data_IF_201028154891
#
_entry.id   IF_201028154891
#
_cell.length_a   1.000
_cell.length_b   1.000
_cell.length_c   1.000
_cell.angle_alpha   90.00
_cell.angle_beta   90.00
_cell.angle_gamma   90.00
#
_symmetry.space_group_name_H-M   'P 1'
#
loop_
_entity.id
_entity.type
_entity.pdbx_description
1 polymer ?
#
# COMPACT_ATOMS: atom_id res chain seq x y z
N UNK A 1 -54.75 20.68 -32.55
CA UNK A 1 -54.91 21.42 -31.39
C UNK A 1 -53.50 21.26 -30.47
N UNK A 2 -52.49 22.05 -30.42
CA UNK A 2 -51.99 22.15 -28.91
C UNK A 2 -52.04 22.47 -28.31
N UNK A 3 -51.79 22.31 -26.65
CA UNK A 3 -49.81 22.18 -26.43
C UNK A 3 -50.10 20.64 -25.62
N UNK A 4 -49.40 19.88 -25.18
CA UNK A 4 -47.79 20.90 -24.24
C UNK A 4 -46.63 19.75 -23.85
N UNK A 5 -45.99 20.56 -23.29
CA UNK A 5 -44.43 20.09 -23.02
C UNK A 5 -44.45 19.50 -21.44
N UNK A 6 -43.63 18.68 -21.01
CA UNK A 6 -42.42 18.36 -19.90
C UNK A 6 -41.09 18.40 -20.27
N UNK A 7 -40.76 19.71 -20.27
CA UNK A 7 -39.20 19.87 -19.13
C UNK A 7 -38.31 19.06 -18.80
N UNK A 8 -37.37 19.00 -19.24
CA UNK A 8 -35.99 18.70 -18.87
C UNK A 8 -35.84 19.41 -17.23
N UNK A 9 -35.44 18.62 -16.39
CA UNK A 9 -35.31 19.07 -15.02
C UNK A 9 -33.62 18.73 -15.24
N UNK A 10 -32.81 19.80 -15.65
CA UNK A 10 -31.69 20.05 -15.48
C UNK A 10 -31.05 20.77 -13.51
N UNK A 11 -30.87 19.66 -13.17
CA UNK A 11 -30.90 20.20 -11.35
C UNK A 11 -29.32 20.53 -11.36
N UNK A 12 -29.31 22.02 -11.56
CA UNK A 12 -27.50 23.04 -11.56
C UNK A 12 -27.48 23.09 -9.84
N UNK A 13 -26.82 21.70 -9.35
CA UNK A 13 -26.08 22.06 -8.10
C UNK A 13 -24.96 23.23 -8.16
N UNK A 14 -25.48 24.26 -7.06
CA UNK A 14 -24.30 25.56 -7.10
C UNK A 14 -22.75 25.03 -6.58
N UNK A 15 -22.12 24.56 -7.21
CA UNK A 15 -20.53 24.27 -6.29
C UNK A 15 -20.26 25.32 -5.20
N UNK A 16 -20.49 25.39 -4.02
CA UNK A 16 -19.93 26.42 -3.24
C UNK A 16 -18.31 26.37 -3.22
N UNK A 17 -17.35 27.13 -3.62
CA UNK A 17 -16.05 27.54 -3.40
C UNK A 17 -15.54 28.19 -2.63
N UNK A 18 -14.85 27.31 -1.14
CA UNK A 18 -14.95 27.38 -0.32
C UNK A 18 -13.04 27.23 -0.53
N UNK A 19 -12.60 28.60 -1.02
CA UNK A 19 -10.88 28.76 -0.63
C UNK A 19 -10.59 28.90 0.85
N UNK A 20 -9.84 27.94 1.16
CA UNK A 20 -8.95 28.35 2.40
C UNK A 20 -7.13 28.35 1.95
N UNK A 21 -7.49 29.79 2.43
CA UNK A 21 -5.82 30.43 1.64
C UNK A 21 -5.03 30.33 3.18
N UNK A 22 -3.86 30.58 2.83
CA UNK A 22 -2.64 30.92 3.68
C UNK A 22 -2.09 30.96 5.01
N UNK A 23 -1.26 29.86 6.01
CA UNK A 23 -0.60 30.76 6.03
C UNK A 23 -0.03 31.28 7.11
N UNK A 24 0.37 30.73 7.99
CA UNK A 24 1.13 31.50 9.03
C UNK A 24 2.07 31.00 10.01
N UNK A 25 3.39 31.14 9.76
CA UNK A 25 5.11 31.18 10.31
C UNK A 25 5.38 32.42 11.92
N UNK A 26 5.61 31.43 12.51
CA UNK A 26 6.62 31.90 13.29
C UNK A 26 6.71 31.39 14.50
N UNK A 27 7.89 31.35 15.15
CA UNK A 27 9.47 32.11 15.19
C UNK A 27 10.43 30.85 15.49
N UNK A 28 11.62 30.79 15.16
CA UNK A 28 12.57 30.43 16.15
C UNK A 28 13.01 31.24 17.26
N UNK A 29 13.74 30.29 18.05
CA UNK A 29 14.35 30.66 19.56
C UNK A 29 15.29 29.80 20.01
N UNK A 30 16.87 30.51 19.37
CA UNK A 30 18.05 30.19 20.13
C UNK A 30 17.98 29.58 21.16
N UNK A 31 18.60 28.91 21.75
CA UNK A 31 19.31 28.31 23.25
C UNK A 31 20.28 27.20 22.79
N UNK A 32 21.49 28.45 23.80
CA UNK A 32 22.90 27.54 24.05
C UNK A 32 23.00 26.68 25.05
N UNK A 33 23.49 25.79 25.26
CA UNK A 33 23.76 25.00 26.74
C UNK A 33 24.84 23.59 25.94
N UNK A 34 26.40 24.36 26.39
CA UNK A 34 27.55 23.74 25.95
C UNK A 34 26.99 22.40 27.96
N UNK A 35 27.87 21.20 27.57
CA UNK A 35 27.82 20.39 28.27
C UNK A 35 28.65 18.70 28.42
N UNK A 36 29.59 19.18 28.31
CA UNK A 36 31.14 17.97 28.60
C UNK A 36 30.32 16.52 27.79
N UNK A 37 31.36 15.99 26.76
CA UNK A 37 31.19 14.33 26.28
C UNK A 37 32.00 13.24 27.45
N UNK A 38 31.33 12.35 26.78
CA UNK A 38 31.98 11.02 26.86
C UNK A 38 32.21 9.98 26.37
N UNK A 39 32.65 8.78 25.91
CA UNK A 39 33.39 8.12 24.71
C UNK A 39 32.06 7.83 23.48
N UNK A 40 32.28 8.31 22.54
CA UNK A 40 31.76 7.04 21.17
C UNK A 40 31.37 5.57 21.78
N UNK A 41 30.65 5.16 22.37
CA UNK A 41 29.96 3.65 22.36
C UNK A 41 29.57 3.71 20.42
N UNK A 42 30.26 2.86 19.87
CA UNK A 42 29.88 3.40 17.92
C UNK A 42 28.63 1.89 17.98
N UNK A 43 28.00 2.99 17.01
CA UNK A 43 26.79 2.55 16.59
C UNK A 43 26.38 1.11 15.98
N UNK A 44 26.20 0.62 16.66
CA UNK A 44 25.57 -1.17 16.42
C UNK A 44 24.71 -1.15 15.17
N UNK A 45 24.89 -0.99 13.87
CA UNK A 45 23.70 -0.55 13.46
C UNK A 45 23.47 -2.74 12.64
N UNK A 46 22.23 -2.94 13.01
CA UNK A 46 22.25 -4.72 12.56
C UNK A 46 22.68 -4.70 11.37
N UNK A 47 23.75 -5.64 11.21
CA UNK A 47 24.36 -6.35 9.44
C UNK A 47 23.40 -6.02 8.29
N UNK A 48 21.99 -6.23 9.27
CA UNK A 48 21.11 -6.53 7.92
C UNK A 48 20.34 -5.39 6.94
N UNK A 49 21.17 -4.65 7.37
CA UNK A 49 21.47 -3.13 6.29
C UNK A 49 22.66 -3.07 5.95
N UNK A 50 23.62 -3.69 6.06
CA UNK A 50 24.95 -3.34 5.53
C UNK A 50 25.03 -3.94 4.03
N UNK A 51 24.07 -4.70 3.13
CA UNK A 51 24.21 -4.69 2.19
C UNK A 51 22.92 -4.21 1.26
N UNK A 52 22.85 -3.46 1.61
CA UNK A 52 21.91 -2.31 0.68
C UNK A 52 22.94 -1.71 -0.28
N UNK A 53 23.01 -1.79 -1.35
CA UNK A 53 23.71 -0.85 -2.05
C UNK A 53 23.99 0.53 -2.35
N UNK A 54 24.98 0.71 -1.46
CA UNK A 54 24.51 1.89 -0.75
C UNK A 54 24.55 3.16 -2.10
N UNK A 55 24.70 2.81 -3.45
CA UNK A 55 24.35 3.84 -4.38
C UNK A 55 22.90 3.53 -4.47
N UNK A 56 22.28 2.70 -4.75
CA UNK A 56 20.98 2.58 -4.58
C UNK A 56 20.01 2.94 -3.51
N UNK A 57 20.75 2.91 -2.12
CA UNK A 57 20.15 3.55 -0.86
C UNK A 57 19.99 5.20 -1.10
N UNK A 58 21.20 5.63 -1.70
CA UNK A 58 21.12 7.07 -1.92
C UNK A 58 21.01 7.52 -3.20
N UNK A 59 20.27 7.21 -4.39
CA UNK A 59 19.63 7.09 -5.60
C UNK A 59 18.24 7.34 -4.83
N UNK A 60 17.57 5.93 -4.21
CA UNK A 60 16.61 6.34 -3.74
C UNK A 60 15.91 7.57 -2.69
N UNK A 61 17.04 7.36 -1.86
CA UNK A 61 17.17 9.05 -1.14
C UNK A 61 16.96 10.07 -1.78
N UNK A 62 17.42 10.24 -3.40
CA UNK A 62 17.34 11.26 -4.06
C UNK A 62 16.42 11.67 -4.79
N UNK A 63 15.64 10.54 -5.61
CA UNK A 63 14.96 10.25 -6.52
C UNK A 63 13.49 9.94 -5.88
N UNK A 64 13.25 9.16 -4.97
CA UNK A 64 11.87 8.82 -4.15
C UNK A 64 11.57 10.25 -3.08
N UNK A 65 10.51 10.24 -2.81
CA UNK A 65 9.44 11.01 -1.95
C UNK A 65 9.97 10.39 -0.36
N UNK A 66 9.53 10.96 0.40
CA UNK A 66 10.02 11.06 2.12
C UNK A 66 9.46 10.20 2.77
N UNK A 67 8.59 9.38 1.81
CA UNK A 67 8.03 7.81 2.46
C UNK A 67 8.62 6.44 2.17
N UNK A 68 8.96 5.54 3.03
CA UNK A 68 9.70 4.39 2.89
C UNK A 68 9.27 3.76 1.23
N UNK A 69 10.45 3.43 0.92
CA UNK A 69 10.29 3.17 -0.46
C UNK A 69 9.53 1.33 -0.06
N UNK A 70 9.71 0.86 0.56
CA UNK A 70 8.96 -0.62 1.29
C UNK A 70 7.69 -0.16 0.78
N UNK A 71 6.79 1.35 0.99
CA UNK A 71 5.38 1.01 1.40
C UNK A 71 4.61 1.17 -0.54
N UNK A 72 5.78 1.06 -1.83
CA UNK A 72 5.38 0.26 -2.80
C UNK A 72 5.52 -0.97 -2.93
N UNK A 73 5.16 -2.01 -1.95
CA UNK A 73 4.51 -2.96 -1.73
C UNK A 73 3.12 -2.69 -1.21
N UNK A 74 2.21 -1.53 -0.48
CA UNK A 74 1.17 -1.61 -0.38
C UNK A 74 0.62 -0.84 -2.14
N UNK A 75 1.03 0.13 -2.77
CA UNK A 75 0.82 0.13 -3.89
C UNK A 75 0.29 -1.28 -4.84
N UNK A 76 1.18 -1.90 -5.12
CA UNK A 76 0.99 -2.94 -5.81
C UNK A 76 0.65 -4.83 -5.23
N UNK A 77 0.38 -4.75 -3.75
CA UNK A 77 -0.05 -6.12 -3.41
C UNK A 77 -1.32 -6.81 -3.98
N UNK A 78 -2.20 -6.00 -4.80
CA UNK A 78 -3.27 -6.46 -5.29
C UNK A 78 -3.31 -6.20 -6.91
N UNK A 79 -2.75 -5.78 -7.63
CA UNK A 79 -2.67 -5.33 -8.96
C UNK A 79 -2.57 -6.56 -9.96
N UNK A 80 -3.57 -6.00 -10.85
CA UNK A 80 -3.87 -7.05 -11.90
C UNK A 80 -3.50 -6.40 -13.55
N UNK A 81 -3.24 -7.05 -14.53
CA UNK A 81 -3.39 -6.73 -15.52
C UNK A 81 -3.92 -5.96 -16.03
N UNK A 82 -5.67 -6.27 -15.50
CA UNK A 82 -6.57 -4.87 -15.88
C UNK A 82 -6.49 -3.89 -15.76
N UNK A 83 -6.25 -3.35 -14.23
CA UNK A 83 -5.51 -2.49 -13.23
C UNK A 83 -4.69 -1.66 -14.30
N UNK A 84 -3.35 -2.20 -14.74
CA UNK A 84 -2.52 -1.93 -15.45
C UNK A 84 -3.07 -1.46 -16.38
N UNK A 85 -3.82 -2.25 -17.40
CA UNK A 85 -4.32 -1.46 -18.29
C UNK A 85 -5.22 -0.25 -18.55
N UNK A 86 -6.00 0.12 -17.24
CA UNK A 86 -6.99 0.97 -16.75
C UNK A 86 -5.92 2.15 -16.50
N UNK A 87 -5.37 2.32 -15.71
CA UNK A 87 -4.51 3.33 -15.06
C UNK A 87 -3.48 3.95 -15.50
N UNK A 88 -2.37 3.14 -15.56
CA UNK A 88 -1.02 3.04 -16.40
C UNK A 88 -0.76 3.04 -18.09
N UNK A 89 -1.03 1.63 -18.63
CA UNK A 89 -0.58 1.29 -19.76
C UNK A 89 -1.55 0.49 -20.46
N UNK A 90 -2.72 0.84 -21.42
CA UNK A 90 -3.34 -0.21 -21.76
C UNK A 90 -2.69 -1.45 -22.60
N UNK A 91 -1.32 -1.37 -22.71
CA UNK A 91 -1.32 -2.57 -23.70
C UNK A 91 -0.29 -3.96 -22.87
N UNK A 92 -0.49 -3.23 -21.13
CA UNK A 92 0.02 -3.96 -20.63
C UNK A 92 0.03 -5.72 -20.58
N UNK A 93 0.57 -6.16 -20.41
CA UNK A 93 0.68 -7.97 -20.09
C UNK A 93 0.86 -8.67 -18.85
N UNK A 94 0.86 -9.99 -19.07
CA UNK A 94 0.82 -10.85 -17.88
C UNK A 94 2.72 -10.82 -17.43
N UNK A 95 3.36 -10.29 -18.75
CA UNK A 95 4.67 -10.21 -18.06
C UNK A 95 5.65 -8.84 -17.88
N UNK A 96 4.58 -8.28 -16.52
CA UNK A 96 4.77 -6.91 -16.30
C UNK A 96 5.54 -6.48 -15.36
N UNK A 97 6.68 -7.55 -14.92
CA UNK A 97 7.51 -7.64 -13.73
C UNK A 97 6.69 -6.59 -12.13
N UNK A 98 5.64 -6.38 -12.04
CA UNK A 98 5.29 -6.08 -10.80
C UNK A 98 4.63 -7.38 -9.81
N UNK A 99 5.22 -7.33 -8.79
CA UNK A 99 5.43 -8.63 -8.33
C UNK A 99 3.98 -8.12 -7.27
N UNK A 100 2.97 -9.24 -6.76
CA UNK A 100 1.64 -8.70 -6.24
C UNK A 100 1.84 -10.11 -5.04
N UNK A 101 0.88 -10.04 -4.02
CA UNK A 101 0.26 -11.41 -3.62
C UNK A 101 -0.64 -12.05 -3.94
N UNK A 102 -0.28 -13.46 -4.25
CA UNK A 102 -1.34 -14.48 -4.58
C UNK A 102 -2.87 -14.36 -3.84
N UNK A 103 -3.96 -14.30 -4.70
CA UNK A 103 -5.15 -14.06 -3.95
C UNK A 103 -5.98 -15.49 -3.63
N UNK A 104 -5.08 -16.34 -4.32
CA UNK A 104 -5.11 -17.84 -3.74
C UNK A 104 -4.46 -17.79 -2.23
N UNK A 105 -5.32 -18.00 -1.48
CA UNK A 105 -4.32 -18.16 -0.13
C UNK A 105 -4.24 -19.56 0.61
N UNK A 106 -4.16 -20.54 -0.56
CA UNK A 106 -4.19 -21.94 0.16
C UNK A 106 -2.87 -22.50 -0.74
N UNK A 107 -2.20 -21.61 -1.81
CA UNK A 107 -1.44 -21.34 -2.80
C UNK A 107 -0.51 -22.22 -1.96
N UNK A 108 0.64 -23.11 -2.23
CA UNK A 108 2.35 -22.73 -1.69
C UNK A 108 3.21 -21.72 -2.15
N UNK A 109 2.98 -21.27 -3.06
CA UNK A 109 3.68 -20.00 -3.22
C UNK A 109 2.60 -18.43 -3.11
N UNK A 110 3.03 -18.20 -1.97
CA UNK A 110 2.46 -16.70 -1.13
C UNK A 110 2.24 -15.46 -2.01
N UNK A 111 3.65 -15.06 -3.31
CA UNK A 111 3.61 -14.16 -3.57
C UNK A 111 3.62 -14.72 -5.21
N UNK A 112 3.25 -13.88 -6.17
CA UNK A 112 3.40 -13.90 -7.65
C UNK A 112 4.76 -12.60 -8.16
N UNK A 113 5.56 -13.56 -8.92
CA UNK A 113 6.27 -12.81 -10.01
C UNK A 113 6.10 -11.38 -10.70
N UNK A 114 4.71 -11.89 -11.14
CA UNK A 114 4.13 -10.96 -12.25
C UNK A 114 2.51 -10.71 -11.45
N UNK A 115 2.39 -9.36 -12.03
CA UNK A 115 0.48 -8.92 -11.63
C UNK A 115 -0.48 -9.89 -12.54
N UNK A 116 -1.00 -10.55 -12.06
CA UNK A 116 -1.94 -11.75 -12.77
C UNK A 116 -2.91 -11.01 -13.78
N UNK A 117 -3.75 -11.55 -14.60
CA UNK A 117 -4.99 -11.08 -15.52
C UNK A 117 -6.47 -12.35 -14.85
N UNK A 118 -7.13 -11.46 -13.80
CA UNK A 118 -7.86 -11.93 -12.80
C UNK A 118 -8.99 -11.95 -13.92
N UNK A 119 -9.19 -13.19 -14.82
CA UNK A 119 -10.41 -13.46 -15.91
C UNK A 119 -11.20 -14.13 -14.77
N UNK A 120 -12.07 -13.65 -14.87
CA UNK A 120 -13.77 -13.86 -14.39
C UNK A 120 -14.15 -14.96 -15.37
N UNK A 121 -14.51 -16.06 -14.66
CA UNK A 121 -15.51 -17.29 -15.74
C UNK A 121 -16.31 -16.61 -16.89
N UNK A 122 -16.72 -15.19 -15.86
CA UNK A 122 -18.04 -14.99 -17.20
C UNK A 122 -17.67 -13.30 -17.11
N UNK A 123 -16.23 -13.16 -17.41
CA UNK A 123 -16.09 -11.94 -18.05
C UNK A 123 -16.31 -10.88 -19.01
N UNK A 124 -17.09 -11.39 -19.85
CA UNK A 124 -17.79 -10.54 -20.75
C UNK A 124 -19.22 -10.14 -20.47
N UNK A 125 -19.52 -10.99 -19.30
CA UNK A 125 -20.99 -10.67 -19.04
C UNK A 125 -21.24 -8.63 -18.07
N UNK A 126 -20.35 -8.31 -17.70
CA UNK A 126 -20.39 -7.06 -16.62
C UNK A 126 -19.24 -6.36 -17.79
N UNK A 127 -19.62 -5.09 -18.05
CA UNK A 127 -18.84 -4.33 -18.87
C UNK A 127 -18.06 -3.40 -17.77
N UNK A 128 -19.01 -2.57 -16.78
CA UNK A 128 -18.07 -1.80 -15.88
C UNK A 128 -17.15 -2.18 -14.95
N UNK A 129 -16.24 -1.51 -14.37
CA UNK A 129 -15.39 -2.30 -13.51
C UNK A 129 -15.63 -2.60 -12.24
N UNK A 130 -16.55 -1.38 -12.06
CA UNK A 130 -17.36 -1.93 -10.59
C UNK A 130 -17.93 -2.66 -10.78
N UNK A 131 -18.61 -3.05 -11.76
CA UNK A 131 -19.52 -4.36 -11.78
C UNK A 131 -18.54 -5.71 -11.54
N UNK A 132 -17.15 -5.01 -12.31
CA UNK A 132 -16.37 -6.76 -12.35
C UNK A 132 -15.47 -6.45 -10.65
N UNK A 133 -15.60 -5.75 -10.11
CA UNK A 133 -15.14 -5.14 -8.46
C UNK A 133 -15.90 -6.59 -7.71
N UNK A 134 -17.31 -6.02 -7.93
CA UNK A 134 -18.53 -7.14 -7.15
C UNK A 134 -18.35 -7.87 -7.52
N UNK A 135 -18.80 -8.56 -8.95
CA UNK A 135 -18.48 -9.84 -9.36
C UNK A 135 -17.33 -10.91 -8.87
N UNK A 136 -15.80 -10.09 -8.68
CA UNK A 136 -15.12 -11.05 -8.10
C UNK A 136 -14.96 -10.95 -6.58
N UNK A 137 -15.80 -10.31 -6.13
CA UNK A 137 -15.73 -10.51 -4.64
C UNK A 137 -17.01 -11.52 -4.42
N UNK A 138 -18.28 -11.69 -5.18
CA UNK A 138 -19.16 -12.28 -4.80
C UNK A 138 -18.74 -13.61 -5.57
N UNK A 139 -18.42 -13.80 -6.62
CA UNK A 139 -17.76 -15.43 -6.83
C UNK A 139 -17.01 -16.27 -6.40
N UNK A 140 -16.30 -15.49 -5.16
CA UNK A 140 -15.76 -16.37 -4.07
C UNK A 140 -16.00 -15.76 -3.12
N UNK A 141 -17.23 -15.65 -2.82
CA UNK A 141 -18.37 -15.52 -1.21
C UNK A 141 -18.25 -16.30 -1.16
N UNK A 142 -18.18 -16.58 0.70
CA UNK A 142 -17.54 -16.99 1.45
C UNK A 142 -16.18 -18.34 1.20
N UNK A 143 -15.47 -18.74 0.42
CA UNK A 143 -14.50 -19.18 0.17
C UNK A 143 -13.48 -18.30 1.62
N UNK A 144 -12.92 -18.74 2.47
CA UNK A 144 -12.13 -18.52 3.23
C UNK A 144 -10.31 -18.25 2.85
N UNK A 145 -10.22 -19.12 1.86
CA UNK A 145 -8.89 -19.08 1.18
C UNK A 145 -8.66 -17.76 -0.18
N UNK A 146 -9.76 -16.81 -0.13
CA UNK A 146 -9.46 -15.90 -0.97
C UNK A 146 -9.11 -14.67 -1.09
N UNK A 147 -8.42 -13.90 -1.42
CA UNK A 147 -8.07 -12.12 -1.38
C UNK A 147 -7.45 -12.02 0.34
N UNK A 148 -8.45 -12.10 0.98
CA UNK A 148 -8.21 -11.33 2.74
C UNK A 148 -8.74 -12.81 3.51
N UNK A 149 -8.12 -13.17 4.59
CA UNK A 149 -8.77 -14.43 5.35
C UNK A 149 -9.38 -13.62 6.21
N UNK A 150 -10.83 -13.98 6.36
CA UNK A 150 -12.18 -13.70 7.20
C UNK A 150 -12.22 -12.12 7.00
N UNK A 151 -11.80 -11.69 5.80
CA UNK A 151 -12.84 -9.98 5.33
C UNK A 151 -14.17 -10.29 4.88
N UNK A 152 -14.96 -10.07 4.99
CA UNK A 152 -16.41 -9.96 4.51
C UNK A 152 -16.92 -9.75 2.92
N UNK A 153 -17.49 -10.21 2.18
CA UNK A 153 -17.89 -9.54 0.81
C UNK A 153 -17.50 -8.22 0.51
N UNK A 154 -18.49 -7.72 1.94
CA UNK A 154 -18.31 -6.03 1.36
C UNK A 154 -16.93 -5.20 2.13
N UNK A 155 -16.13 -5.97 3.12
CA UNK A 155 -14.79 -5.27 3.40
C UNK A 155 -13.86 -5.70 1.58
N UNK A 156 -14.18 -7.37 1.27
CA UNK A 156 -13.53 -7.16 -0.35
C UNK A 156 -13.82 -6.43 -1.27
N UNK A 157 -15.38 -5.94 -1.44
CA UNK A 157 -15.26 -5.55 -2.55
C UNK A 157 -14.69 -3.50 -2.15
N UNK A 158 -14.94 -3.28 -0.96
CA UNK A 158 -14.47 -2.16 0.23
C UNK A 158 -13.03 -1.90 -0.16
N UNK A 159 -12.08 -2.90 0.06
CA UNK A 159 -10.64 -3.19 -0.50
C UNK A 159 -10.15 -2.82 -2.05
N UNK A 160 -11.27 -3.52 -3.02
CA UNK A 160 -11.21 -3.26 -4.46
C UNK A 160 -10.99 -1.92 -4.57
N UNK A 161 -11.94 -1.03 -3.92
CA UNK A 161 -12.64 0.17 -3.90
C UNK A 161 -11.46 1.04 -3.84
N UNK A 162 -10.68 0.88 -2.37
CA UNK A 162 -9.61 1.64 -2.03
C UNK A 162 -8.24 1.37 -2.62
N UNK A 163 -7.91 0.21 -3.37
CA UNK A 163 -6.83 0.17 -4.12
C UNK A 163 -7.20 0.67 -5.61
N UNK A 164 -8.40 1.06 -6.03
CA UNK A 164 -8.73 1.89 -7.76
C UNK A 164 -8.13 3.25 -6.85
N UNK A 165 -8.62 3.60 -5.74
CA UNK A 165 -8.27 4.91 -5.39
C UNK A 165 -6.93 5.30 -5.37
N UNK A 166 -5.93 4.18 -4.74
CA UNK A 166 -4.54 4.48 -4.34
C UNK A 166 -3.96 4.34 -6.09
N UNK A 167 -4.30 3.64 -6.90
CA UNK A 167 -4.38 3.69 -8.24
C UNK A 167 -4.53 4.95 -9.01
N UNK A 168 -5.63 5.40 -8.81
CA UNK A 168 -6.32 6.94 -9.73
C UNK A 168 -5.04 7.85 -8.86
N UNK A 169 -4.85 8.08 -8.11
CA UNK A 169 -3.88 9.25 -7.47
C UNK A 169 -2.30 8.55 -8.06
N UNK A 170 -2.13 7.25 -8.04
CA UNK A 170 -0.37 6.74 -8.46
C UNK A 170 -0.42 7.40 -9.79
N UNK A 171 -1.73 7.15 -11.01
CA UNK A 171 -1.85 7.59 -12.23
C UNK A 171 -1.42 8.81 -12.36
N UNK A 172 -1.68 10.15 -11.44
CA UNK A 172 -1.37 11.37 -11.91
C UNK A 172 -0.14 11.91 -11.46
N UNK A 173 0.55 10.81 -10.68
CA UNK A 173 2.28 11.12 -10.63
C UNK A 173 2.89 10.12 -11.90
N UNK A 174 2.77 9.27 -12.24
CA UNK A 174 3.13 8.04 -13.71
C UNK A 174 2.93 9.27 -15.06
N UNK A 175 1.29 9.90 -15.38
CA UNK A 175 1.65 10.86 -16.35
C UNK A 175 2.58 12.44 -15.75
N UNK A 176 3.35 12.19 -14.68
CA UNK A 176 4.31 12.98 -14.79
C UNK A 176 5.82 12.72 -15.18
N UNK A 177 6.02 11.65 -14.70
CA UNK A 177 6.95 10.69 -14.63
C UNK A 177 7.00 10.11 -16.17
N UNK A 178 6.08 9.89 -16.70
CA UNK A 178 6.11 9.80 -18.42
C UNK A 178 6.63 11.29 -18.99
N UNK A 179 6.75 12.38 -18.55
CA UNK A 179 7.02 13.72 -19.22
C UNK A 179 8.76 14.06 -18.58
N UNK A 180 9.23 13.27 -17.94
CA UNK A 180 10.37 13.41 -17.29
C UNK A 180 11.24 12.30 -16.71
N UNK A 181 11.40 11.10 -17.76
CA UNK A 181 11.78 9.82 -17.07
C UNK A 181 12.95 9.76 -16.03
N UNK A 182 13.16 8.82 -15.31
CA UNK A 182 14.00 8.59 -14.28
C UNK A 182 15.03 7.74 -15.05
N UNK A 183 16.44 8.16 -14.99
CA UNK A 183 17.61 7.83 -15.36
C UNK A 183 17.76 6.28 -15.05
N UNK A 184 18.08 5.22 -16.39
CA UNK A 184 17.97 4.06 -16.13
C UNK A 184 18.90 3.50 -15.06
N UNK A 185 19.23 4.06 -14.08
CA UNK A 185 20.44 3.22 -12.80
C UNK A 185 19.36 3.63 -11.79
N UNK A 186 18.26 4.57 -11.58
CA UNK A 186 17.23 5.07 -10.76
C UNK A 186 16.04 3.89 -11.08
N UNK A 187 15.74 3.50 -12.05
CA UNK A 187 14.70 2.64 -12.49
C UNK A 187 15.39 0.84 -12.22
N UNK A 188 16.69 0.84 -12.25
CA UNK A 188 17.79 -0.12 -12.07
C UNK A 188 17.92 -0.35 -10.07
N UNK A 189 17.89 0.49 -9.15
CA UNK A 189 17.30 0.51 -8.20
C UNK A 189 15.87 0.37 -7.31
N UNK A 190 15.16 0.96 -8.33
CA UNK A 190 13.82 0.82 -8.12
C UNK A 190 13.38 -0.77 -8.68
N UNK A 191 13.93 -1.37 -9.57
CA UNK A 191 13.38 -2.57 -9.61
C UNK A 191 14.31 -3.65 -8.59
N UNK A 192 15.29 -3.41 -8.11
CA UNK A 192 15.65 -4.05 -7.01
C UNK A 192 14.87 -4.41 -5.68
N UNK A 193 13.94 -5.02 -5.77
CA UNK A 193 12.99 -5.61 -5.00
C UNK A 193 13.20 -5.89 -3.70
N UNK A 194 14.37 -7.26 -3.64
CA UNK A 194 14.53 -7.73 -2.63
C UNK A 194 15.70 -6.39 -1.58
N UNK A 195 16.13 -5.70 -1.94
CA UNK A 195 17.26 -4.82 -1.08
C UNK A 195 16.44 -3.58 -0.72
N UNK A 196 15.10 -2.91 -1.71
CA UNK A 196 14.81 -1.32 -1.36
C UNK A 196 13.79 -1.82 -0.69
N UNK A 197 13.34 -3.31 -0.40
CA UNK A 197 12.49 -3.26 0.86
C UNK A 197 10.71 -4.05 0.21
N UNK A 198 10.55 -3.69 -0.95
CA UNK A 198 9.10 -3.99 -1.71
C UNK A 198 8.81 -5.49 -1.14
N UNK A 199 9.77 -6.59 -1.31
CA UNK A 199 9.74 -7.97 -0.96
C UNK A 199 9.34 -8.23 -0.07
N UNK A 200 10.03 -7.23 1.48
CA UNK A 200 9.80 -7.22 2.65
C UNK A 200 8.30 -6.72 3.14
N UNK A 201 8.14 -6.02 2.67
CA UNK A 201 6.51 -5.85 2.50
C UNK A 201 5.65 -6.52 2.03
N UNK A 202 5.98 -7.27 0.72
CA UNK A 202 4.91 -7.90 0.38
C UNK A 202 4.67 -9.49 0.87
N UNK A 203 6.22 -9.78 1.70
CA UNK A 203 6.07 -11.33 2.44
C UNK A 203 5.41 -11.14 3.08
N UNK A 204 5.85 -9.44 4.51
CA UNK A 204 4.78 -9.45 5.42
C UNK A 204 2.99 -9.43 5.27
N UNK A 205 3.08 -8.85 4.30
CA UNK A 205 1.32 -8.69 4.15
C UNK A 205 0.76 -9.95 3.74
N UNK A 206 1.33 -10.57 2.62
CA UNK A 206 1.04 -12.00 2.55
C UNK A 206 0.69 -13.60 3.59
N UNK A 207 1.55 -12.87 4.47
CA UNK A 207 1.31 -13.66 5.59
C UNK A 207 0.32 -12.71 6.67
N UNK A 208 0.17 -11.54 6.76
CA UNK A 208 -0.75 -11.16 7.55
C UNK A 208 -2.01 -11.37 7.20
N UNK A 209 -2.34 -11.68 5.79
CA UNK A 209 -3.64 -12.04 4.69
C UNK A 209 -3.95 -13.35 5.19
N UNK A 210 -2.47 -14.08 4.87
CA UNK A 210 -2.75 -15.38 5.15
C UNK A 210 -3.24 -16.17 6.56
N UNK A 211 -2.41 -15.61 7.55
CA UNK A 211 -2.74 -16.17 9.07
C UNK A 211 -2.85 -14.97 9.78
N UNK A 212 -4.29 -13.62 10.13
CA UNK A 212 -4.37 -13.01 10.54
C UNK A 212 -3.88 -13.07 12.62
N UNK A 213 -4.20 -14.51 12.64
CA UNK A 213 -4.32 -14.85 14.20
C UNK A 213 -2.39 -14.97 14.25
N UNK A 214 -1.98 -15.03 13.76
CA UNK A 214 -0.50 -15.36 14.01
C UNK A 214 0.31 -13.61 14.16
N UNK A 215 -1.11 -12.59 13.64
CA UNK A 215 -0.45 -11.03 13.92
C UNK A 215 -0.68 -10.59 14.96
N UNK A 216 -0.01 -10.15 15.92
CA UNK A 216 -0.66 -9.20 17.13
C UNK A 216 0.18 -8.34 17.73
N UNK A 217 -0.47 -7.06 18.58
CA UNK A 217 0.23 -6.15 19.59
C UNK A 217 -0.56 -5.40 18.91
N UNK A 218 -0.18 -3.92 19.69
CA UNK A 218 -0.54 -2.91 19.49
C UNK A 218 0.29 -1.67 18.84
N UNK A 219 -0.57 -0.78 18.15
CA UNK A 219 0.29 0.35 17.41
C UNK A 219 1.20 1.03 17.86
N UNK A 220 2.51 0.90 18.01
CA UNK A 220 3.77 1.77 18.92
C UNK A 220 3.04 3.15 18.30
N UNK A 221 3.37 3.86 19.52
CA UNK A 221 4.00 5.52 19.26
C UNK A 221 4.75 5.40 19.14
N UNK A 222 5.63 6.15 17.54
CA UNK A 222 7.17 6.53 17.73
C UNK A 222 7.44 7.73 18.36
N UNK A 223 8.28 7.44 19.50
CA UNK A 223 8.97 8.42 20.19
C UNK A 223 9.96 9.51 18.95
N UNK A 224 9.42 10.40 18.67
CA UNK A 224 10.38 11.52 17.19
C UNK A 224 11.84 11.14 17.27
N UNK A 225 12.81 11.53 18.64
CA UNK A 225 14.24 11.68 18.92
C UNK A 225 14.44 10.42 19.48
N UNK A 226 14.15 9.56 19.51
CA UNK A 226 15.39 7.91 19.07
C UNK A 226 14.62 6.89 18.40
N UNK A 227 15.96 7.58 17.36
CA UNK A 227 16.34 6.18 16.53
C UNK A 227 16.25 5.06 17.11
N UNK A 228 15.35 4.48 16.61
CA UNK A 228 15.75 2.90 17.83
C UNK A 228 16.35 1.84 16.85
N UNK A 229 17.37 1.43 17.57
CA UNK A 229 18.20 0.57 16.48
C UNK A 229 17.81 -0.70 16.37
N UNK A 230 16.97 -1.22 17.48
CA UNK A 230 15.47 -2.13 17.55
C UNK A 230 15.08 -2.39 15.63
N UNK A 231 16.02 -2.94 14.86
CA UNK A 231 15.15 -4.16 13.95
C UNK A 231 13.80 -3.86 13.75
N UNK A 232 13.07 -3.24 14.33
CA UNK A 232 11.23 -3.87 13.92
C UNK A 232 11.16 -3.91 12.26
N UNK A 233 9.59 -4.56 12.24
CA UNK A 233 9.40 -4.31 10.82
C UNK A 233 8.40 -3.04 10.30
N UNK A 234 9.25 -2.06 9.96
CA UNK A 234 8.77 -0.62 9.71
C UNK A 234 7.92 -1.22 8.60
N UNK A 235 6.68 -1.22 8.81
CA UNK A 235 5.65 -0.79 7.84
C UNK A 235 4.43 0.42 8.74
N UNK A 236 5.22 1.69 8.02
CA UNK A 236 4.28 2.53 8.44
C UNK A 236 2.78 2.63 8.77
N UNK A 237 2.23 2.72 9.83
CA UNK A 237 1.09 2.44 10.69
C UNK A 237 0.76 1.01 11.16
N UNK A 238 1.55 0.23 11.21
CA UNK A 238 1.67 -0.87 12.08
C UNK A 238 3.04 -1.65 12.00
N UNK A 239 3.66 -1.17 13.42
CA UNK A 239 5.18 -2.00 13.87
C UNK A 239 4.59 -3.59 14.87
N UNK A 240 3.83 -4.17 14.02
CA UNK A 240 3.58 -5.68 14.50
C UNK A 240 4.61 -6.09 15.61
N UNK A 241 4.72 -6.61 16.64
CA UNK A 241 5.55 -7.00 17.12
C UNK A 241 5.77 -8.68 17.17
N UNK A 242 6.42 -9.28 16.29
CA UNK A 242 6.33 -10.91 16.10
C UNK A 242 7.25 -11.74 17.35
N UNK A 243 6.51 -11.98 18.55
CA UNK A 243 6.36 -12.74 19.67
C UNK A 243 6.79 -14.34 19.10
N UNK A 244 7.59 -14.74 17.95
CA UNK A 244 7.92 -16.38 18.47
C UNK A 244 8.27 -16.62 19.35
N UNK A 245 7.38 -16.78 20.52
CA UNK A 245 8.07 -17.54 21.63
C UNK A 245 7.07 -18.66 21.79
N UNK A 246 8.10 -19.38 22.36
CA UNK A 246 7.34 -20.86 23.05
C UNK A 246 5.49 -21.07 23.06
N UNK A 247 5.10 -21.42 22.39
CA UNK A 247 3.24 -21.57 22.22
C UNK A 247 3.41 -22.64 23.13
N UNK A 248 3.17 -22.13 24.15
CA UNK A 248 2.60 -23.14 25.60
C UNK A 248 1.46 -22.99 25.66
N UNK A 249 0.28 -23.84 26.45
CA UNK A 249 -1.10 -23.93 26.08
C UNK A 249 -1.29 -22.43 27.68
N UNK A 250 -0.41 -22.47 28.52
CA UNK A 250 -0.48 -21.53 29.58
C UNK A 250 -0.73 -20.15 29.28
N UNK A 251 -0.04 -19.63 28.51
CA UNK A 251 -0.19 -18.81 27.72
C UNK A 251 -1.07 -17.49 27.01
N UNK A 252 -1.62 -19.07 26.24
CA UNK A 252 -2.46 -18.42 25.16
C UNK A 252 -3.58 -17.91 25.25
N UNK A 253 -4.27 -17.81 26.55
CA UNK A 253 -5.27 -16.50 26.90
C UNK A 253 -4.89 -15.33 26.94
N UNK A 254 -3.82 -15.15 27.56
CA UNK A 254 -3.25 -13.81 27.89
C UNK A 254 -3.23 -13.04 27.21
N UNK A 255 -1.75 -13.68 25.84
CA UNK A 255 -1.73 -12.91 24.32
C UNK A 255 -2.69 -12.54 23.45
N UNK A 256 -3.78 -13.21 23.50
CA UNK A 256 -5.72 -13.52 22.82
C UNK A 256 -6.33 -12.16 23.58
N UNK A 257 -5.72 -11.69 24.60
CA UNK A 257 -6.49 -10.28 25.12
C UNK A 257 -5.80 -9.44 25.17
N UNK A 258 -4.24 -9.54 24.63
CA UNK A 258 -3.96 -8.03 24.48
C UNK A 258 -4.41 -7.36 22.93
N UNK A 259 -5.23 -6.21 23.23
CA UNK A 259 -6.14 -5.69 21.80
C UNK A 259 -5.52 -5.86 20.65
N UNK A 260 -5.92 -6.15 19.69
CA UNK A 260 -5.50 -6.97 18.27
C UNK A 260 -6.21 -5.38 17.85
N UNK A 261 -4.91 -4.40 17.23
CA UNK A 261 -5.41 -3.49 16.25
C UNK A 261 -5.82 -3.42 14.69
N UNK A 262 -6.61 -5.47 14.68
CA UNK A 262 -6.52 -5.62 13.76
C UNK A 262 -7.69 -4.66 12.86
N UNK A 263 -7.65 -4.46 11.92
CA UNK A 263 -9.00 -3.75 11.13
C UNK A 263 -10.44 -3.75 11.51
N UNK A 264 -11.19 -2.87 11.73
CA UNK A 264 -12.40 -3.49 12.81
C UNK A 264 -13.55 -4.02 11.46
N UNK A 265 -14.48 -4.89 11.92
CA UNK A 265 -15.11 -5.55 11.40
C UNK A 265 -16.12 -4.37 10.34
N UNK A 266 -16.31 -4.30 9.71
CA UNK A 266 -17.22 -3.15 8.58
C UNK A 266 -18.41 -3.21 8.89
N UNK A 267 -19.07 -2.90 10.21
CA UNK A 267 -20.44 -2.99 10.66
C UNK A 267 -21.77 -1.70 10.70
N UNK A 268 -20.85 -0.88 10.75
CA UNK A 268 -21.66 0.37 10.94
C UNK A 268 -20.80 1.74 10.20
N UNK A 269 -21.57 2.88 10.41
CA UNK A 269 -20.81 4.33 9.80
C UNK A 269 -19.84 4.32 10.55
N UNK A 270 -19.73 4.30 11.88
CA UNK A 270 -18.42 5.06 12.75
C UNK A 270 -17.46 3.57 12.54
N UNK A 271 -17.79 2.45 12.38
CA UNK A 271 -16.58 1.48 11.85
C UNK A 271 -15.87 2.40 9.82
N UNK A 272 -16.96 2.39 9.30
CA UNK A 272 -16.71 2.91 8.35
C UNK A 272 -15.65 4.94 8.35
N UNK A 273 -15.82 5.18 9.03
CA UNK A 273 -14.98 6.67 9.85
C UNK A 273 -13.63 5.84 10.03
N UNK A 274 -13.53 4.98 10.41
CA UNK A 274 -12.09 4.51 10.78
C UNK A 274 -11.52 3.80 9.56
N UNK A 275 -12.26 3.07 8.83
CA UNK A 275 -11.68 2.81 7.56
C UNK A 275 -11.01 3.75 6.62
N UNK A 276 -12.22 4.62 6.30
CA UNK A 276 -12.11 5.91 5.93
C UNK A 276 -10.70 6.49 5.71
N UNK A 277 -10.09 6.71 7.54
CA UNK A 277 -9.01 7.06 8.31
C UNK A 277 -7.57 6.26 7.93
N UNK A 278 -7.77 4.75 7.53
CA UNK A 278 -6.89 3.87 7.72
C UNK A 278 -6.41 3.84 5.84
N UNK A 279 -7.56 4.44 4.67
CA UNK A 279 -7.21 4.03 3.48
C UNK A 279 -6.60 5.23 2.93
N UNK A 280 -6.37 6.30 3.83
CA UNK A 280 -5.66 8.15 3.40
C UNK A 280 -3.83 7.68 3.00
N UNK A 281 -3.44 6.97 2.36
CA UNK A 281 -2.06 6.97 1.54
C UNK A 281 -1.47 8.66 1.20
N UNK A 282 -0.08 8.71 1.47
CA UNK A 282 -0.01 9.77 1.39
C UNK A 282 0.53 10.16 0.01
N UNK A 283 0.83 11.85 -0.42
CA UNK A 283 1.38 11.76 -2.22
C UNK A 283 2.71 11.13 -2.09
N UNK A 284 3.61 10.87 -1.11
CA UNK A 284 4.85 10.41 -1.42
C UNK A 284 4.33 9.01 -1.43
N UNK A 285 3.68 8.04 -0.86
CA UNK A 285 3.73 6.90 -1.35
C UNK A 285 2.99 7.00 -3.16
N UNK A 286 1.91 7.43 -3.15
CA UNK A 286 1.46 7.73 -5.04
C UNK A 286 2.30 7.82 -5.68
N UNK A 287 3.27 8.96 -5.23
CA UNK A 287 4.51 9.02 -6.04
C UNK A 287 5.42 7.93 -6.38
N UNK A 288 6.08 7.42 -5.44
CA UNK A 288 7.01 6.17 -5.03
C UNK A 288 6.26 4.88 -5.94
N UNK A 289 4.88 4.76 -5.58
CA UNK A 289 4.07 3.74 -6.67
C UNK A 289 4.58 3.89 -8.25
N UNK A 290 4.16 5.04 -8.36
CA UNK A 290 3.42 5.38 -9.81
C UNK A 290 5.56 5.25 -10.33
N UNK A 291 6.33 5.68 -9.87
CA UNK A 291 7.87 5.58 -10.16
C UNK A 291 8.06 4.04 -10.49
N UNK A 292 7.53 3.31 -9.61
CA UNK A 292 8.25 1.90 -9.67
C UNK A 292 6.96 1.21 -10.14
N UNK A 293 5.62 1.45 -11.01
CA UNK A 293 5.07 0.78 -11.83
C UNK A 293 5.95 1.44 -13.26
N UNK A 294 5.68 2.74 -13.52
CA UNK A 294 6.93 3.13 -15.06
C UNK A 294 8.21 2.23 -14.94
N UNK A 295 9.57 1.90 -14.06
CA UNK A 295 10.16 1.41 -14.11
C UNK A 295 10.13 -0.48 -14.56
N UNK A 296 8.76 -0.87 -13.61
CA UNK A 296 8.32 -2.24 -14.68
C UNK A 296 7.51 -2.45 -15.51
N UNK A 297 6.86 -1.32 -16.10
CA UNK A 297 6.17 -1.46 -17.55
C UNK A 297 7.54 -1.06 -18.44
N UNK A 298 8.36 -0.02 -18.52
CA UNK A 298 9.36 -0.10 -19.48
C UNK A 298 10.40 -0.97 -19.23
N UNK A 299 10.73 -1.88 -18.41
CA UNK A 299 11.30 -3.51 -18.14
C UNK A 299 10.30 -4.19 -19.00
N UNK A 300 9.10 -4.27 -19.14
CA UNK A 300 8.30 -4.87 -20.07
C UNK A 300 8.66 -4.62 -21.61
N UNK A 301 8.43 -3.78 -22.10
CA UNK A 301 8.74 -3.45 -23.46
C UNK A 301 10.13 -3.68 -24.04
N UNK A 302 11.02 -4.16 -23.95
CA UNK A 302 12.40 -4.45 -23.61
C UNK A 302 12.93 -5.80 -23.92
N UNK A 303 11.35 -6.42 -24.26
CA UNK A 303 11.55 -8.06 -24.82
C UNK A 303 10.79 -8.29 -25.42
#
# INVERSE_FOLDING_TARGET
>A
MFPSKHLFGIIVIPFMLALVTNTEQSPISDGDHMGNGKPQDADVVDPAWSTLNESCARILRQNAKRAPFSMVGHGIHSLTVRDLRRFFDPLATEINFIPTINRDLAADYPLLQHAPDLKSPDEEMFVTDAMKAIDLSLSHMGDLNWDIKHFSPLENVVHIFHMEEVWARAQKQFEIIKKAPPSAETCACVMDIENNGVFKFLRFTALAIREPMLIYGGGMKMDSDKKSDLLGYYIPYYVYKYHFKNFNAANRETFLKEKNDAMPRLTNADVWKKWKKLGCTSVAEDYNNALFIYCAIEKSHQK
#
